data_IF_387982809477
#
_entry.id   IF_387982809477
#
_cell.length_a   1.000
_cell.length_b   1.000
_cell.length_c   1.000
_cell.angle_alpha   90.00
_cell.angle_beta   90.00
_cell.angle_gamma   90.00
#
_symmetry.space_group_name_H-M   'P 1'
#
loop_
_entity.id
_entity.type
_entity.pdbx_description
1 polymer ?
#
# COMPACT_ATOMS: atom_id res chain seq x y z
N UNK A 1 8.97 15.67 19.10
CA UNK A 1 8.00 15.73 20.01
C UNK A 1 7.62 17.27 19.89
N UNK A 2 8.13 18.46 19.46
CA UNK A 2 7.42 19.69 19.17
C UNK A 2 5.92 19.55 17.85
N UNK A 3 6.46 19.17 16.74
CA UNK A 3 5.39 18.28 15.79
C UNK A 3 3.98 17.91 16.50
N UNK A 4 4.68 16.91 17.39
CA UNK A 4 3.29 16.19 18.16
C UNK A 4 2.68 14.95 17.08
N UNK A 5 3.60 14.38 16.02
CA UNK A 5 2.88 13.55 15.37
C UNK A 5 4.22 12.60 14.59
N UNK A 6 3.55 11.44 14.73
CA UNK A 6 4.52 10.46 14.09
C UNK A 6 4.84 11.09 12.92
N UNK A 7 5.93 10.83 12.50
CA UNK A 7 6.72 11.40 11.57
C UNK A 7 6.87 10.67 9.93
N UNK A 8 6.40 10.92 9.01
CA UNK A 8 6.86 9.62 7.89
C UNK A 8 8.15 9.75 7.03
N UNK A 9 9.12 8.56 7.29
CA UNK A 9 9.93 8.35 6.59
C UNK A 9 11.11 9.34 5.64
N UNK A 10 9.80 10.42 4.97
CA UNK A 10 10.43 11.50 3.97
C UNK A 10 10.78 12.74 4.97
N UNK A 11 10.04 12.70 6.15
CA UNK A 11 10.35 13.77 7.22
C UNK A 11 11.52 13.77 7.99
N UNK A 12 12.09 12.67 8.25
CA UNK A 12 13.03 12.09 8.65
C UNK A 12 14.59 11.96 8.07
N UNK A 13 15.65 13.24 8.87
CA UNK A 13 16.54 12.80 7.99
C UNK A 13 17.63 12.85 8.80
N UNK A 14 19.34 12.12 8.33
CA UNK A 14 20.03 11.43 9.40
C UNK A 14 20.86 10.75 8.48
N UNK A 15 22.14 10.39 9.06
CA UNK A 15 23.04 9.67 8.48
C UNK A 15 22.48 7.90 7.72
N UNK A 16 22.65 7.18 7.24
CA UNK A 16 23.24 6.30 6.20
C UNK A 16 23.52 4.91 7.60
N UNK A 17 22.83 4.37 7.99
CA UNK A 17 23.54 3.18 8.85
C UNK A 17 24.59 2.22 7.86
N UNK A 18 24.49 1.98 6.54
CA UNK A 18 25.12 1.07 6.15
C UNK A 18 26.60 2.24 5.30
N UNK A 19 26.63 3.05 5.01
CA UNK A 19 27.61 3.77 4.57
C UNK A 19 28.05 5.10 5.66
N UNK A 20 26.83 5.70 6.29
CA UNK A 20 27.24 6.66 7.15
C UNK A 20 27.20 8.03 6.42
N UNK A 21 26.85 7.97 5.14
CA UNK A 21 26.21 9.32 4.16
C UNK A 21 25.43 10.17 4.85
N UNK A 22 25.43 11.44 5.00
CA UNK A 22 24.83 12.45 5.44
C UNK A 22 23.75 12.81 4.92
N UNK A 23 23.14 13.19 5.85
CA UNK A 23 21.68 14.25 4.95
C UNK A 23 20.43 13.42 4.28
N UNK A 24 20.54 11.66 4.62
CA UNK A 24 19.97 10.39 4.00
C UNK A 24 18.32 10.71 4.52
N UNK A 25 17.33 10.40 3.89
CA UNK A 25 16.25 10.16 4.19
C UNK A 25 15.65 8.48 5.11
N UNK A 26 14.82 9.09 6.07
CA UNK A 26 14.12 7.98 6.81
C UNK A 26 14.33 6.39 6.27
N UNK A 27 14.57 5.75 5.06
CA UNK A 27 13.53 4.70 4.41
C UNK A 27 15.01 4.65 3.22
N UNK A 28 15.66 5.20 3.15
CA UNK A 28 16.72 5.00 1.74
C UNK A 28 17.62 6.22 1.94
N UNK A 29 19.00 5.33 1.46
CA UNK A 29 20.69 6.50 0.83
C UNK A 29 20.17 6.19 -0.36
N UNK A 30 20.78 7.69 -0.17
CA UNK A 30 20.58 8.02 -2.24
C UNK A 30 22.27 7.85 -2.88
N UNK A 31 23.35 7.57 -1.59
CA UNK A 31 24.62 7.35 -2.07
C UNK A 31 24.26 6.19 -2.35
N UNK A 32 24.57 5.34 -1.46
CA UNK A 32 24.79 3.78 -1.72
C UNK A 32 23.48 3.20 -1.90
N UNK A 33 22.20 3.17 -2.15
CA UNK A 33 20.89 2.30 -2.78
C UNK A 33 20.44 1.76 -1.77
N UNK A 34 21.07 1.60 0.09
CA UNK A 34 20.58 0.99 0.97
C UNK A 34 19.02 1.53 1.12
N UNK A 35 18.21 0.41 1.31
CA UNK A 35 17.16 0.88 2.23
C UNK A 35 17.16 0.16 3.61
N UNK A 36 16.05 0.98 4.34
CA UNK A 36 16.53 0.79 6.10
C UNK A 36 15.03 1.39 6.59
N UNK A 37 15.20 0.61 7.77
CA UNK A 37 13.80 1.31 8.78
C UNK A 37 14.27 2.72 9.29
N UNK A 38 13.50 3.61 9.69
CA UNK A 38 13.52 5.25 9.94
C UNK A 38 13.66 4.82 11.57
N UNK A 39 13.78 4.09 12.14
CA UNK A 39 14.11 3.92 13.09
C UNK A 39 15.71 3.12 13.36
N UNK A 40 16.70 2.97 11.92
CA UNK A 40 18.57 2.37 12.16
C UNK A 40 18.99 3.45 11.63
N UNK A 41 18.14 4.41 10.86
CA UNK A 41 19.07 5.80 11.30
C UNK A 41 19.84 6.81 11.92
N UNK A 42 20.72 6.81 11.88
CA UNK A 42 22.03 7.40 12.73
C UNK A 42 21.44 8.97 13.05
N UNK A 43 21.78 9.39 13.96
CA UNK A 43 21.11 10.73 13.93
C UNK A 43 19.99 11.31 13.57
N UNK A 44 18.88 11.14 13.53
CA UNK A 44 17.80 11.54 12.80
C UNK A 44 17.62 12.92 13.48
N UNK A 45 17.09 13.32 12.60
CA UNK A 45 16.52 14.79 12.48
C UNK A 45 14.85 15.13 11.59
N UNK A 46 13.77 15.70 12.58
CA UNK A 46 12.90 16.01 11.83
C UNK A 46 13.02 17.13 11.17
N UNK A 47 12.73 16.87 9.47
CA UNK A 47 12.84 18.66 8.77
C UNK A 47 10.98 18.88 8.81
N UNK A 48 10.24 18.87 9.36
CA UNK A 48 9.59 20.04 10.01
C UNK A 48 9.93 20.50 11.17
N UNK A 49 10.43 20.01 12.29
CA UNK A 49 10.54 20.87 13.23
C UNK A 49 12.11 21.19 13.76
N UNK A 50 13.11 20.45 13.42
CA UNK A 50 14.27 20.74 12.94
C UNK A 50 14.98 20.23 14.20
N UNK A 51 14.04 18.97 15.02
CA UNK A 51 14.16 18.40 16.58
C UNK A 51 14.76 17.10 16.16
N UNK A 52 15.34 16.67 17.02
CA UNK A 52 15.35 15.05 17.22
C UNK A 52 13.98 14.02 17.52
N UNK A 53 13.87 13.62 16.74
CA UNK A 53 12.60 12.69 16.80
C UNK A 53 12.67 11.19 18.00
N UNK A 54 11.67 10.99 18.81
CA UNK A 54 11.47 9.92 19.81
C UNK A 54 11.14 8.66 19.42
N UNK A 55 11.29 7.60 19.63
CA UNK A 55 10.71 6.67 18.97
C UNK A 55 9.74 6.60 20.17
N UNK A 56 8.09 5.84 19.44
CA UNK A 56 7.03 6.01 20.50
C UNK A 56 6.70 4.99 19.77
N UNK A 57 6.11 3.54 20.55
CA UNK A 57 5.00 2.21 20.25
C UNK A 57 3.64 3.09 19.97
N UNK A 58 2.79 2.38 18.51
CA UNK A 58 1.66 2.66 18.23
C UNK A 58 1.30 1.23 17.64
N UNK A 59 -0.45 1.14 18.05
CA UNK A 59 -1.16 0.19 17.30
C UNK A 59 -1.43 0.54 15.88
N UNK A 60 -1.16 -0.62 15.32
CA UNK A 60 -1.40 -0.85 13.44
C UNK A 60 -2.38 -1.84 13.68
N UNK A 61 -3.23 -1.68 12.36
CA UNK A 61 -4.12 -2.70 11.82
C UNK A 61 -3.44 -3.38 10.75
N UNK A 62 -2.75 -4.31 9.81
CA UNK A 62 -2.59 -4.94 9.39
C UNK A 62 -3.94 -5.92 8.32
N UNK A 63 -3.31 -5.84 6.97
CA UNK A 63 -4.02 -6.84 6.39
C UNK A 63 -2.98 -7.74 5.76
N UNK A 64 -3.78 -9.08 6.53
CA UNK A 64 -3.15 -10.32 5.81
C UNK A 64 -3.05 -10.91 4.62
N UNK A 65 -1.66 -10.27 4.03
CA UNK A 65 -1.50 -10.72 2.65
C UNK A 65 -0.98 -11.87 2.50
N UNK A 66 -0.38 -12.03 3.27
CA UNK A 66 0.17 -13.53 3.40
C UNK A 66 -0.93 -14.83 3.51
N UNK A 67 -2.28 -14.71 4.20
CA UNK A 67 -3.10 -15.38 3.82
C UNK A 67 -3.84 -15.71 2.39
N UNK A 68 -3.53 -14.49 1.15
CA UNK A 68 -3.89 -14.89 0.30
C UNK A 68 -2.63 -15.85 -1.13
N UNK A 69 -1.70 -15.66 -0.70
CA UNK A 69 -0.94 -16.49 -1.43
C UNK A 69 -1.33 -17.25 -2.46
N UNK A 70 -1.96 -18.17 -1.67
CA UNK A 70 -2.11 -19.88 -2.47
C UNK A 70 -3.43 -19.14 -3.50
N UNK A 71 -4.32 -18.06 -3.42
CA UNK A 71 -5.10 -17.83 -4.59
C UNK A 71 -4.45 -16.70 -5.50
N UNK A 72 -3.58 -15.67 -5.19
CA UNK A 72 -2.82 -15.02 -5.74
C UNK A 72 -2.22 -15.93 -6.94
N UNK A 73 -1.00 -16.97 -6.85
CA UNK A 73 -0.68 -17.62 -7.75
C UNK A 73 -1.86 -18.19 -8.50
N UNK A 74 -2.60 -18.64 -7.72
CA UNK A 74 -4.02 -19.52 -9.02
C UNK A 74 -4.32 -18.27 -9.85
N UNK A 75 -4.67 -16.97 -8.97
CA UNK A 75 -5.43 -16.04 -9.89
C UNK A 75 -4.34 -15.79 -11.24
N UNK A 76 -2.89 -15.36 -10.82
CA UNK A 76 -1.74 -15.04 -11.63
C UNK A 76 -1.86 -16.16 -13.01
N UNK A 77 -2.10 -17.61 -12.57
CA UNK A 77 -1.74 -18.51 -13.73
C UNK A 77 -3.23 -18.41 -14.43
N UNK A 78 -4.35 -18.18 -13.60
CA UNK A 78 -5.43 -18.28 -14.86
C UNK A 78 -5.76 -17.31 -15.34
N UNK A 79 -5.06 -15.72 -15.58
CA UNK A 79 -5.01 -14.55 -16.40
C UNK A 79 -4.03 -14.46 -17.18
N UNK A 80 -3.90 -13.54 -18.23
CA UNK A 80 -3.11 -13.50 -18.89
C UNK A 80 -2.56 -12.32 -18.83
N UNK A 81 -1.62 -11.73 -17.63
CA UNK A 81 -0.49 -10.91 -17.02
C UNK A 81 0.35 -11.07 -18.02
N UNK A 82 0.96 -9.52 -18.20
CA UNK A 82 1.81 -9.53 -19.07
C UNK A 82 3.47 -9.91 -19.01
N UNK A 83 4.02 -10.74 -19.54
CA UNK A 83 5.29 -11.96 -19.16
C UNK A 83 5.76 -10.88 -17.67
N UNK A 84 6.20 -9.31 -18.16
CA UNK A 84 7.26 -8.88 -17.05
C UNK A 84 6.74 -8.29 -15.84
N UNK A 85 5.59 -8.82 -16.23
CA UNK A 85 4.84 -8.58 -14.82
C UNK A 85 4.58 -9.86 -13.73
N UNK A 86 4.17 -10.47 -14.88
CA UNK A 86 4.06 -11.81 -13.84
C UNK A 86 5.34 -12.34 -13.38
N UNK A 87 6.42 -12.20 -13.97
CA UNK A 87 7.41 -12.27 -13.71
C UNK A 87 8.08 -11.95 -12.23
N UNK A 88 7.89 -10.67 -12.11
CA UNK A 88 7.39 -9.60 -10.71
C UNK A 88 7.07 -10.06 -10.05
N UNK A 89 5.49 -9.87 -10.18
CA UNK A 89 4.94 -10.80 -9.41
C UNK A 89 5.27 -12.17 -8.41
N UNK A 90 5.91 -13.12 -9.55
CA UNK A 90 6.52 -14.73 -9.23
C UNK A 90 7.73 -14.39 -8.40
N UNK A 91 8.53 -13.19 -8.40
CA UNK A 91 9.52 -12.98 -7.62
C UNK A 91 8.98 -12.50 -6.06
N UNK A 92 7.89 -11.64 -5.89
CA UNK A 92 7.43 -11.60 -4.83
C UNK A 92 6.66 -12.46 -4.27
N UNK A 93 5.61 -13.27 -4.46
CA UNK A 93 5.47 -14.50 -4.08
C UNK A 93 6.62 -15.47 -3.91
N UNK A 94 7.47 -15.80 -4.41
CA UNK A 94 8.92 -16.50 -3.56
C UNK A 94 9.39 -16.26 -2.83
N UNK A 95 9.95 -14.99 -2.63
CA UNK A 95 9.98 -14.31 -1.33
C UNK A 95 9.41 -14.57 0.03
N UNK A 96 7.83 -14.67 -0.11
CA UNK A 96 6.66 -14.91 0.97
C UNK A 96 6.35 -13.48 0.85
N UNK A 97 4.66 -13.33 0.78
CA UNK A 97 4.35 -11.99 1.34
C UNK A 97 4.07 -11.67 2.70
N UNK A 98 4.52 -10.63 3.01
CA UNK A 98 4.43 -9.79 4.24
C UNK A 98 2.75 -9.55 4.54
N UNK A 99 2.45 -9.51 5.83
CA UNK A 99 1.43 -8.48 5.60
C UNK A 99 1.28 -6.77 5.85
N UNK A 100 0.04 -6.36 5.42
CA UNK A 100 0.03 -4.96 5.01
C UNK A 100 -0.12 -4.16 5.91
N UNK A 101 0.84 -3.07 6.67
CA UNK A 101 0.30 -1.93 8.03
C UNK A 101 -0.60 -0.63 6.94
N UNK A 102 -1.83 -0.77 7.15
CA UNK A 102 -3.02 -0.56 6.66
C UNK A 102 -3.08 0.77 7.58
N UNK A 103 -3.07 1.24 8.87
CA UNK A 103 -2.82 1.84 9.71
C UNK A 103 -1.83 3.25 9.24
N UNK A 104 -2.53 4.55 9.26
CA UNK A 104 -1.84 5.66 9.33
C UNK A 104 -2.26 6.58 10.73
N UNK A 105 -1.19 6.95 11.33
CA UNK A 105 -1.94 7.98 13.09
C UNK A 105 -1.65 9.17 12.33
N UNK A 106 -2.51 10.00 13.49
CA UNK A 106 -2.70 11.13 13.32
C UNK A 106 -1.71 12.31 13.35
N UNK A 107 -1.33 13.36 12.48
CA UNK A 107 -2.63 13.77 11.62
C UNK A 107 -1.92 13.36 10.38
N UNK A 108 -3.02 12.48 9.45
CA UNK A 108 -3.30 12.03 8.63
C UNK A 108 -4.33 12.20 7.20
N UNK A 109 -4.69 12.60 6.32
CA UNK A 109 -5.53 13.14 5.36
C UNK A 109 -5.84 11.25 4.84
N UNK A 110 -7.38 11.33 5.41
CA UNK A 110 -7.90 9.98 4.91
C UNK A 110 -9.07 9.39 5.66
N UNK A 111 -9.64 8.45 5.63
CA UNK A 111 -10.76 7.80 6.01
C UNK A 111 -10.22 6.67 7.77
N UNK A 112 -11.19 7.50 8.60
CA UNK A 112 -10.67 7.18 9.86
C UNK A 112 -11.31 5.41 9.93
N UNK A 113 -9.89 4.85 10.71
CA UNK A 113 -10.48 3.80 10.80
C UNK A 113 -11.68 2.87 11.58
N UNK A 114 -12.94 2.35 11.33
CA UNK A 114 -13.99 2.19 11.87
C UNK A 114 -13.33 1.59 13.44
N UNK A 115 -13.70 2.13 14.56
CA UNK A 115 -13.47 1.44 16.11
C UNK A 115 -12.19 2.06 16.54
N UNK A 116 -11.32 2.67 15.63
CA UNK A 116 -10.08 3.04 16.25
C UNK A 116 -9.91 4.39 15.93
N UNK A 117 -10.28 5.15 17.26
CA UNK A 117 -9.88 6.73 17.54
C UNK A 117 -8.29 7.40 17.20
N UNK A 118 -8.66 7.88 16.09
CA UNK A 118 -7.05 9.31 15.33
C UNK A 118 -6.35 7.87 14.88
N UNK A 119 -7.06 7.06 14.24
CA UNK A 119 -6.11 5.56 12.85
C UNK A 119 -7.10 5.85 11.40
N UNK A 120 -6.20 5.79 10.63
CA UNK A 120 -6.51 6.38 9.53
C UNK A 120 -6.18 4.83 8.40
N UNK A 121 -6.59 4.77 7.76
CA UNK A 121 -6.31 3.69 6.38
C UNK A 121 -5.46 4.36 5.33
N UNK A 122 -4.55 3.91 5.51
CA UNK A 122 -3.40 3.97 4.24
C UNK A 122 -3.61 4.32 2.53
N UNK A 123 -3.03 5.46 1.75
CA UNK A 123 -3.89 5.36 0.78
C UNK A 123 -4.24 4.38 -0.12
N UNK A 124 -3.13 3.61 -0.19
CA UNK A 124 -3.01 2.54 -0.79
C UNK A 124 -3.97 1.46 -1.11
N UNK A 125 -5.12 0.71 0.41
CA UNK A 125 -5.92 0.93 0.55
C UNK A 125 -7.01 1.60 0.17
N UNK A 126 -7.44 2.58 0.35
CA UNK A 126 -8.88 2.99 -0.39
C UNK A 126 -8.91 3.57 -1.41
N UNK A 127 -7.29 4.10 -1.92
CA UNK A 127 -7.51 4.92 -3.29
C UNK A 127 -8.23 3.35 -4.84
N UNK A 128 -7.73 2.36 -4.48
CA UNK A 128 -7.99 1.20 -5.26
C UNK A 128 -9.80 1.32 -5.18
N UNK A 129 -10.42 1.31 -4.34
CA UNK A 129 -11.90 1.53 -4.12
C UNK A 129 -12.44 2.51 -5.01
N UNK A 130 -11.44 3.71 -5.20
CA UNK A 130 -11.95 4.68 -6.60
C UNK A 130 -12.52 4.20 -7.76
N UNK A 131 -11.68 3.09 -7.89
CA UNK A 131 -12.20 2.54 -9.48
C UNK A 131 -14.06 2.45 -9.05
N UNK A 132 -14.42 1.77 -8.33
CA UNK A 132 -15.71 0.88 -7.98
C UNK A 132 -16.46 1.92 -7.76
N UNK A 133 -16.36 3.22 -6.89
CA UNK A 133 -16.86 4.57 -7.07
C UNK A 133 -17.11 5.17 -7.96
N UNK A 134 -16.13 5.12 -8.70
CA UNK A 134 -16.35 5.60 -9.78
C UNK A 134 -17.03 5.51 -10.86
N UNK A 135 -16.88 4.23 -11.04
CA UNK A 135 -17.93 3.07 -11.89
C UNK A 135 -19.06 3.57 -11.30
N UNK A 136 -19.82 3.25 -9.80
CA UNK A 136 -20.81 3.38 -9.52
C UNK A 136 -21.57 4.57 -9.75
N UNK A 137 -20.50 5.63 -9.65
CA UNK A 137 -21.14 6.99 -9.64
C UNK A 137 -21.82 7.40 -11.13
N UNK A 138 -21.10 6.68 -12.28
CA UNK A 138 -21.22 6.60 -13.43
C UNK A 138 -22.67 6.17 -13.49
N UNK A 139 -22.73 4.73 -13.53
CA UNK A 139 -24.04 3.61 -13.18
C UNK A 139 -25.54 4.20 -12.76
N UNK A 140 -25.09 5.40 -11.38
CA UNK A 140 -25.92 5.41 -11.15
C UNK A 140 -26.52 7.01 -11.28
N UNK A 141 -25.79 7.61 -12.27
CA UNK A 141 -26.25 8.83 -13.59
C UNK A 141 -26.63 8.01 -14.65
N UNK A 142 -26.48 7.01 -14.95
CA UNK A 142 -26.83 6.39 -16.26
C UNK A 142 -28.42 5.31 -16.00
N UNK A 143 -28.99 4.95 -14.68
CA UNK A 143 -29.69 4.15 -13.97
C UNK A 143 -29.22 2.92 -14.24
N UNK A 144 -28.35 2.44 -13.95
CA UNK A 144 -27.41 1.34 -14.13
C UNK A 144 -27.10 0.42 -13.02
N UNK A 145 -26.58 -1.23 -12.56
CA UNK A 145 -26.44 -1.77 -11.58
C UNK A 145 -24.99 -1.46 -11.14
N UNK A 146 -23.76 -0.68 -10.77
CA UNK A 146 -22.71 -1.23 -11.17
C UNK A 146 -22.21 -2.82 -10.50
N UNK A 147 -22.78 -3.18 -9.64
CA UNK A 147 -22.64 -4.80 -9.18
C UNK A 147 -22.28 -5.42 -10.58
N UNK A 148 -23.64 -5.68 -11.39
CA UNK A 148 -23.69 -5.96 -12.90
C UNK A 148 -22.17 -6.37 -13.25
N UNK A 149 -21.15 -5.64 -13.10
CA UNK A 149 -19.64 -5.54 -13.54
C UNK A 149 -18.91 -5.94 -12.59
N UNK A 150 -19.55 -5.47 -11.01
CA UNK A 150 -18.23 -6.05 -10.41
C UNK A 150 -18.76 -6.68 -9.30
N UNK A 151 -19.83 -7.64 -9.20
CA UNK A 151 -20.07 -8.91 -8.71
C UNK A 151 -19.20 -10.07 -8.97
N UNK A 152 -18.80 -11.19 -8.34
CA UNK A 152 -18.72 -12.14 -8.31
C UNK A 152 -19.26 -12.91 -10.16
N UNK A 153 -18.55 -13.39 -10.60
CA UNK A 153 -19.01 -14.12 -11.84
C UNK A 153 -19.81 -13.34 -13.36
N UNK A 154 -19.32 -11.76 -12.90
CA UNK A 154 -19.42 -11.05 -14.01
C UNK A 154 -18.78 -11.09 -15.03
N UNK A 155 -19.40 -11.02 -16.21
CA UNK A 155 -18.69 -11.39 -17.69
C UNK A 155 -17.76 -9.93 -17.99
N UNK A 156 -17.84 -8.92 -17.52
CA UNK A 156 -17.34 -7.71 -17.87
C UNK A 156 -15.82 -7.78 -17.71
N UNK A 157 -15.23 -7.34 -18.36
CA UNK A 157 -13.61 -7.29 -18.24
C UNK A 157 -13.39 -6.61 -18.03
N UNK A 158 -12.22 -6.14 -16.92
CA UNK A 158 -11.36 -5.35 -16.18
C UNK A 158 -9.70 -5.45 -16.49
N UNK A 159 -9.15 -4.19 -17.12
CA UNK A 159 -8.15 -4.21 -17.13
C UNK A 159 -7.71 -3.15 -16.50
N UNK A 160 -6.23 -3.32 -16.13
CA UNK A 160 -5.38 -1.99 -15.23
C UNK A 160 -4.40 -1.21 -16.16
N UNK A 161 -4.30 -0.71 -16.76
CA UNK A 161 -3.11 0.23 -17.33
C UNK A 161 -2.44 0.90 -16.15
N UNK A 162 -1.58 0.58 -16.06
CA UNK A 162 -1.19 1.07 -14.75
C UNK A 162 0.56 2.07 -15.06
N UNK A 163 1.41 2.69 -14.21
CA UNK A 163 3.04 2.67 -14.10
C UNK A 163 3.33 1.28 -13.28
N UNK A 164 4.25 1.27 -13.76
CA UNK A 164 5.10 -0.17 -12.91
C UNK A 164 5.38 0.22 -11.40
N UNK A 165 5.73 1.26 -10.98
CA UNK A 165 5.99 1.87 -9.30
C UNK A 165 4.74 0.61 -8.78
N UNK A 166 2.97 1.04 -9.14
CA UNK A 166 2.16 1.12 -8.52
C UNK A 166 1.78 -0.51 -8.81
N UNK A 167 2.83 -1.20 -9.73
CA UNK A 167 2.20 -3.22 -10.18
C UNK A 167 2.04 -3.66 -8.32
N UNK A 168 3.06 -3.63 -7.57
CA UNK A 168 2.79 -4.56 -6.45
C UNK A 168 1.43 -4.24 -6.02
N UNK A 169 0.93 -2.85 -5.61
CA UNK A 169 -0.63 -2.84 -5.16
C UNK A 169 -2.07 -3.41 -6.29
N UNK A 170 -1.52 -3.20 -7.55
CA UNK A 170 -2.70 -4.40 -8.44
C UNK A 170 -2.60 -4.95 -8.81
N UNK A 171 -1.25 -5.89 -8.38
CA UNK A 171 -1.35 -7.30 -8.84
C UNK A 171 -0.99 -8.66 -7.64
N UNK A 172 -0.78 -7.66 -6.22
CA UNK A 172 -0.93 -8.43 -5.23
C UNK A 172 -2.55 -7.76 -4.37
N UNK A 173 -2.36 -6.69 -3.58
CA UNK A 173 -2.95 -6.08 -2.68
C UNK A 173 -4.56 -6.22 -3.47
N UNK A 174 -4.54 -5.39 -4.45
CA UNK A 174 -6.36 -4.88 -5.06
C UNK A 174 -6.74 -6.53 -5.47
N UNK A 175 -6.20 -7.27 -5.97
CA UNK A 175 -6.84 -8.38 -5.87
C UNK A 175 -7.25 -9.21 -5.01
N UNK A 176 -6.50 -9.11 -3.72
CA UNK A 176 -6.49 -10.02 -2.65
C UNK A 176 -7.57 -8.85 -1.54
N UNK A 177 -7.72 -8.26 -2.18
CA UNK A 177 -8.99 -7.19 -1.59
C UNK A 177 -10.17 -7.25 -2.13
N UNK A 178 -10.36 -7.69 -3.17
CA UNK A 178 -11.75 -8.01 -4.13
C UNK A 178 -11.86 -9.65 -3.75
N UNK A 179 -10.80 -10.29 -3.77
CA UNK A 179 -11.37 -11.68 -3.14
C UNK A 179 -12.10 -11.67 -1.80
N UNK A 180 -11.57 -11.42 -0.86
CA UNK A 180 -12.06 -11.10 0.54
C UNK A 180 -13.43 -9.96 0.67
N UNK A 181 -13.46 -9.33 -0.07
CA UNK A 181 -14.80 -8.91 -0.39
C UNK A 181 -15.70 -9.10 -1.03
N UNK A 182 -15.13 -9.97 -1.53
CA UNK A 182 -16.49 -10.70 -2.80
C UNK A 182 -16.92 -10.13 -3.89
N UNK A 183 -16.31 -9.28 -4.47
CA UNK A 183 -16.09 -9.04 -5.72
C UNK A 183 -15.15 -9.74 -6.55
N UNK A 184 -15.50 -9.86 -8.30
CA UNK A 184 -14.60 -9.97 -9.39
C UNK A 184 -13.45 -9.31 -9.45
N UNK A 185 -12.49 -10.05 -9.52
CA UNK A 185 -11.16 -10.22 -9.77
C UNK A 185 -10.53 -9.03 -10.98
N UNK A 186 -9.84 -8.34 -11.69
CA UNK A 186 -9.11 -8.22 -12.79
C UNK A 186 -8.63 -9.26 -13.95
N UNK A 187 -8.82 -9.43 -15.26
CA UNK A 187 -8.50 -10.14 -15.92
C UNK A 187 -7.20 -10.06 -16.48
#
# INVERSE_FOLDING_TARGET
>A
DEAKMFLPDRFIKGECPKCGAKDQYGDSCEECGATYSSSEIKNPISTVTNTKPITKNTEHVFFKLSSYEKFLKKWMDDNDIQKEIKNKLSEWLSGGLVDWDITRDKPYFGFEIPGLKDKFFYVWLDAPIGYIASHKNYCDKNNQNYLDDWAEGSKTELYHFIGKDIAYFHGLFWPAMLEGAGFRKPD
#
